data_IF_382042360370
#
_entry.id   IF_382042360370
#
_cell.length_a   1.000
_cell.length_b   1.000
_cell.length_c   1.000
_cell.angle_alpha   90.00
_cell.angle_beta   90.00
_cell.angle_gamma   90.00
#
_symmetry.space_group_name_H-M   'P 1'
#
loop_
_entity.id
_entity.type
_entity.pdbx_description
1 polymer ?
#
# COMPACT_ATOMS: atom_id res chain seq x y z
N UNK A 1 8.36 -12.12 -5.58
CA UNK A 1 9.39 -11.52 -4.68
C UNK A 1 8.47 -9.84 -4.03
N UNK A 2 8.95 -9.73 -3.32
CA UNK A 2 8.04 -8.15 -2.36
C UNK A 2 9.52 -7.34 -1.86
N UNK A 3 9.64 -6.47 -2.45
CA UNK A 3 10.66 -5.14 -1.80
C UNK A 3 10.19 -4.28 -2.10
N UNK A 4 10.45 -3.49 -1.28
CA UNK A 4 10.61 -2.02 -0.47
C UNK A 4 11.62 -0.98 -0.59
N UNK A 5 12.62 -0.49 -1.41
CA UNK A 5 13.68 0.31 -1.11
C UNK A 5 14.39 -1.28 -1.05
N UNK A 6 15.15 -0.94 0.09
CA UNK A 6 16.16 -1.82 0.37
C UNK A 6 15.54 -3.28 0.77
N UNK A 7 14.37 -3.17 1.75
CA UNK A 7 13.75 -4.21 2.79
C UNK A 7 12.91 -4.78 1.83
N UNK A 8 13.47 -6.25 1.97
CA UNK A 8 12.59 -7.38 1.50
C UNK A 8 11.26 -7.50 2.47
N UNK A 9 10.15 -7.99 1.73
CA UNK A 9 9.20 -8.16 2.25
C UNK A 9 8.42 -9.81 2.35
N UNK A 10 7.88 -10.09 3.26
CA UNK A 10 7.02 -11.80 2.80
C UNK A 10 6.74 -11.84 1.62
N UNK A 11 6.66 -13.07 1.00
CA UNK A 11 6.13 -12.85 -0.01
C UNK A 11 4.39 -13.21 -0.05
N UNK A 12 4.27 -13.60 1.11
CA UNK A 12 2.89 -13.98 1.75
C UNK A 12 2.08 -12.29 1.78
N UNK A 13 2.72 -11.50 1.76
CA UNK A 13 1.49 -10.31 2.00
C UNK A 13 1.03 -10.27 0.44
N UNK A 14 -0.53 -9.69 0.41
CA UNK A 14 -1.48 -9.45 -0.53
C UNK A 14 -2.00 -8.29 -0.94
N UNK A 15 -1.96 -7.81 -1.99
CA UNK A 15 -2.72 -6.82 -2.81
C UNK A 15 -3.89 -6.06 -3.19
N UNK A 16 -5.06 -6.73 -2.31
CA UNK A 16 -6.21 -6.62 -2.39
C UNK A 16 -7.09 -6.03 -3.95
N UNK A 17 -6.57 -4.40 -3.30
CA UNK A 17 -6.97 -3.36 -4.16
C UNK A 17 -6.22 -3.32 -5.40
N UNK A 18 -5.56 -4.31 -5.99
CA UNK A 18 -4.87 -4.07 -6.92
C UNK A 18 -5.90 -3.80 -8.17
N UNK A 19 -7.00 -5.07 -7.72
CA UNK A 19 -8.00 -5.38 -8.80
C UNK A 19 -9.35 -3.97 -9.39
N UNK A 20 -9.35 -2.98 -8.69
CA UNK A 20 -9.70 -2.36 -8.43
C UNK A 20 -9.91 -0.76 -9.31
N UNK A 21 -8.21 -0.97 -9.68
CA UNK A 21 -7.72 0.26 -10.22
C UNK A 21 -7.70 0.28 -12.18
N UNK A 22 -8.12 1.02 -12.49
CA UNK A 22 -8.71 1.13 -14.08
C UNK A 22 -7.85 1.98 -14.57
N UNK A 23 -7.27 2.84 -13.83
CA UNK A 23 -6.51 4.26 -14.39
C UNK A 23 -7.20 4.87 -15.37
N UNK A 24 -8.54 4.80 -15.01
CA UNK A 24 -9.71 5.74 -16.12
C UNK A 24 -10.63 6.18 -15.09
N UNK A 25 -10.93 7.72 -14.98
CA UNK A 25 -12.41 8.13 -14.15
C UNK A 25 -13.28 8.75 -15.51
N UNK A 26 -14.34 8.65 -15.31
CA UNK A 26 -15.33 8.78 -15.96
C UNK A 26 -16.43 9.12 -15.18
N UNK A 27 -16.97 10.38 -15.68
CA UNK A 27 -18.37 11.16 -15.19
C UNK A 27 -19.77 11.37 -16.39
N UNK A 28 -20.89 10.96 -15.80
CA UNK A 28 -21.78 10.76 -16.86
C UNK A 28 -22.68 11.61 -16.35
N UNK A 29 -22.82 12.35 -18.08
CA UNK A 29 -24.03 13.79 -17.27
C UNK A 29 -25.09 13.30 -18.55
N UNK A 30 -26.48 13.55 -18.23
CA UNK A 30 -27.51 13.38 -18.85
C UNK A 30 -28.22 15.13 -19.13
N UNK A 31 -28.33 15.26 -20.50
CA UNK A 31 -28.45 16.68 -21.20
C UNK A 31 -30.40 16.54 -20.38
N UNK A 32 -30.71 17.62 -20.62
CA UNK A 32 -32.45 18.15 -20.81
C UNK A 32 -33.34 17.26 -21.71
N UNK A 33 -32.22 17.13 -22.90
CA UNK A 33 -33.56 16.45 -24.32
C UNK A 33 -32.89 14.82 -23.80
N UNK A 34 -32.42 14.16 -23.19
CA UNK A 34 -32.15 12.83 -22.11
C UNK A 34 -31.09 12.30 -22.86
N UNK A 35 -30.17 12.83 -23.62
CA UNK A 35 -28.93 12.16 -24.03
C UNK A 35 -28.00 11.79 -23.16
N UNK A 36 -27.04 11.35 -23.37
CA UNK A 36 -26.41 10.94 -22.48
C UNK A 36 -24.36 11.81 -22.89
N UNK A 37 -23.80 12.23 -21.81
CA UNK A 37 -22.88 12.86 -22.02
C UNK A 37 -21.55 11.96 -21.01
N UNK A 38 -20.71 11.80 -21.44
CA UNK A 38 -19.83 10.99 -21.06
C UNK A 38 -18.35 11.89 -21.18
N UNK A 39 -17.86 12.26 -19.78
CA UNK A 39 -17.11 12.80 -19.46
C UNK A 39 -15.18 11.88 -19.24
N UNK A 40 -14.37 11.98 -19.95
CA UNK A 40 -13.62 11.00 -19.48
C UNK A 40 -11.95 11.34 -19.40
N UNK A 41 -11.50 10.83 -18.83
CA UNK A 41 -9.61 11.27 -18.47
C UNK A 41 -8.63 10.00 -17.74
N UNK A 42 -7.95 9.74 -18.36
CA UNK A 42 -6.74 9.01 -17.68
C UNK A 42 -6.63 9.15 -16.01
N UNK A 43 -6.38 9.10 -15.01
CA UNK A 43 -5.87 8.79 -14.27
C UNK A 43 -4.33 8.56 -13.27
N UNK A 44 -3.92 9.10 -12.93
CA UNK A 44 -2.30 8.47 -11.76
C UNK A 44 -3.23 8.53 -10.38
N UNK A 45 -1.63 8.12 -9.76
CA UNK A 45 -1.99 8.09 -7.95
C UNK A 45 -2.88 6.87 -7.54
N UNK A 46 -2.43 5.47 -7.56
CA UNK A 46 -2.99 4.20 -7.73
C UNK A 46 -2.87 3.95 -6.57
N UNK A 47 -3.75 3.72 -5.44
CA UNK A 47 -3.43 3.28 -4.16
C UNK A 47 -3.17 1.77 -4.12
N UNK A 48 -2.09 1.36 -3.37
CA UNK A 48 -1.53 0.16 -3.24
C UNK A 48 -1.74 0.06 -1.65
N UNK A 49 -2.42 -0.76 -1.13
CA UNK A 49 -2.76 -1.18 0.08
C UNK A 49 -1.77 -3.00 0.20
N UNK A 50 -0.53 -2.89 0.97
CA UNK A 50 -0.80 -4.16 0.90
C UNK A 50 -0.98 -4.65 2.47
N UNK A 51 -1.54 -6.00 2.71
CA UNK A 51 -2.12 -6.76 3.53
C UNK A 51 -1.37 -7.45 3.89
N UNK A 52 -0.77 -8.30 5.30
CA UNK A 52 -0.81 -9.31 5.69
C UNK A 52 -2.20 -9.85 6.86
N UNK A 53 -2.60 -10.90 7.29
CA UNK A 53 -4.15 -11.04 8.10
C UNK A 53 -3.05 -11.62 9.58
N UNK A 54 -3.93 -11.87 9.99
CA UNK A 54 -3.47 -12.91 11.74
C UNK A 54 -2.63 -14.29 11.09
N UNK A 55 -2.72 -15.21 10.04
CA UNK A 55 -2.38 -16.34 10.01
C UNK A 55 -1.65 -16.09 8.59
N UNK A 56 -0.77 -15.27 8.19
CA UNK A 56 -0.45 -14.60 6.69
C UNK A 56 -0.11 -13.89 6.65
N UNK A 57 1.29 -13.01 5.73
CA UNK A 57 2.11 -12.13 5.28
C UNK A 57 2.76 -11.07 7.08
N UNK A 58 3.11 -11.89 7.74
CA UNK A 58 3.62 -11.65 8.74
C UNK A 58 5.33 -10.82 8.76
N UNK A 59 5.10 -9.25 8.93
CA UNK A 59 6.77 -9.00 8.80
C UNK A 59 7.43 -8.91 10.54
N UNK A 60 8.48 -8.71 10.34
CA UNK A 60 9.40 -8.97 11.88
C UNK A 60 9.14 -7.56 12.59
N UNK A 61 9.66 -7.35 13.47
CA UNK A 61 9.32 -6.02 14.19
C UNK A 61 10.14 -4.88 13.86
N UNK A 62 11.81 -5.78 13.57
CA UNK A 62 13.00 -5.13 12.61
C UNK A 62 12.47 -4.38 11.17
N UNK A 63 11.74 -5.08 10.61
CA UNK A 63 11.16 -4.65 9.01
C UNK A 63 10.27 -4.31 9.45
N UNK A 64 9.14 -3.68 10.51
CA UNK A 64 8.41 -2.83 10.99
C UNK A 64 9.03 -1.36 11.30
N UNK A 65 10.47 -2.01 11.88
CA UNK A 65 10.74 -0.74 12.86
C UNK A 65 11.53 0.69 11.83
N UNK A 66 12.17 -0.29 10.31
CA UNK A 66 12.78 0.29 9.33
C UNK A 66 11.23 0.96 8.27
N UNK A 67 10.27 0.18 8.19
CA UNK A 67 8.99 1.19 7.27
C UNK A 67 8.99 2.18 7.68
N UNK A 68 8.87 2.16 9.76
CA UNK A 68 8.52 3.71 10.34
C UNK A 68 9.38 4.76 10.21
N UNK A 69 11.07 4.01 10.16
CA UNK A 69 12.01 5.24 9.80
C UNK A 69 11.50 5.50 8.07
N UNK A 70 11.22 5.02 7.63
CA UNK A 70 11.26 5.31 6.04
C UNK A 70 9.58 5.74 5.91
N UNK A 71 9.17 5.79 6.60
CA UNK A 71 7.37 6.75 6.36
C UNK A 71 7.93 7.72 7.16
N UNK A 72 8.93 8.05 7.62
CA UNK A 72 9.04 9.14 8.52
C UNK A 72 9.91 10.27 7.51
N UNK A 73 10.41 10.23 6.19
CA UNK A 73 10.90 11.09 5.66
C UNK A 73 9.97 11.18 4.49
N UNK A 74 9.92 12.71 4.77
CA UNK A 74 9.28 13.40 3.96
C UNK A 74 9.40 13.38 2.94
N UNK A 75 8.28 13.41 1.77
CA UNK A 75 8.34 13.39 0.24
C UNK A 75 9.28 12.72 -0.92
N UNK A 76 9.36 11.55 0.19
CA UNK A 76 10.47 10.28 0.01
C UNK A 76 10.16 9.34 -1.09
N UNK A 77 10.60 9.16 -2.14
CA UNK A 77 9.85 8.39 -3.00
C UNK A 77 10.78 6.82 -2.71
N UNK A 78 10.02 5.98 -3.21
CA UNK A 78 10.72 4.62 -2.64
C UNK A 78 10.83 3.57 -4.53
N UNK A 79 11.29 2.80 -4.77
CA UNK A 79 11.26 1.46 -5.73
C UNK A 79 10.42 0.46 -4.36
N UNK A 80 9.50 0.02 -5.52
CA UNK A 80 8.64 -0.75 -5.04
C UNK A 80 8.09 -2.29 -5.74
N UNK A 81 9.15 -3.38 -5.71
CA UNK A 81 9.03 -4.61 -6.38
C UNK A 81 7.59 -5.10 -5.68
N UNK A 82 6.70 -5.97 -6.89
CA UNK A 82 5.67 -6.54 -6.39
C UNK A 82 5.52 -7.74 -7.89
N UNK A 83 6.07 -9.11 -7.30
CA UNK A 83 6.19 -10.23 -8.62
C UNK A 83 6.56 -10.26 -9.14
N UNK A 84 7.39 -9.40 -9.50
CA UNK A 84 8.53 -8.90 -10.61
C UNK A 84 8.32 -7.75 -11.28
N UNK A 85 7.09 -6.82 -10.92
CA UNK A 85 6.63 -5.64 -11.88
C UNK A 85 7.30 -4.59 -10.87
N UNK A 86 7.41 -3.49 -11.30
CA UNK A 86 8.13 -2.58 -10.39
C UNK A 86 7.27 -1.37 -10.38
N UNK A 87 7.47 -0.47 -9.08
CA UNK A 87 6.66 0.61 -9.27
C UNK A 87 7.16 2.20 -8.45
N UNK A 88 7.02 3.22 -8.52
CA UNK A 88 7.95 3.94 -8.12
C UNK A 88 6.09 4.38 -7.12
N UNK A 89 7.01 4.83 -5.65
CA UNK A 89 5.52 4.94 -4.74
C UNK A 89 6.27 5.88 -3.77
N UNK A 90 5.47 6.21 -2.76
CA UNK A 90 5.48 6.93 -1.77
C UNK A 90 4.49 6.52 -0.67
N UNK A 91 4.54 6.99 0.40
CA UNK A 91 3.69 6.35 1.97
C UNK A 91 2.60 7.73 1.29
N UNK A 92 1.40 6.92 1.77
CA UNK A 92 0.23 7.78 1.52
C UNK A 92 -0.46 8.17 2.71
N UNK A 93 0.27 9.14 3.01
CA UNK A 93 0.22 10.07 4.26
C UNK A 93 -1.33 10.71 4.87
N UNK A 94 -1.71 11.16 3.35
CA UNK A 94 -3.28 11.64 3.42
C UNK A 94 -4.37 10.17 3.89
N UNK A 95 -4.19 9.18 3.72
CA UNK A 95 -4.53 8.35 4.92
C UNK A 95 -4.29 7.59 6.25
N UNK A 96 -4.13 8.49 6.77
CA UNK A 96 -3.56 7.76 8.40
C UNK A 96 -4.68 7.05 8.84
N UNK A 97 -3.86 6.40 9.49
CA UNK A 97 -2.32 5.74 9.21
C UNK A 97 -2.26 5.56 8.46
N UNK A 98 -0.92 5.17 7.90
CA UNK A 98 0.23 4.71 6.75
C UNK A 98 0.48 3.42 6.88
N UNK A 99 0.82 2.89 8.26
CA UNK A 99 1.19 1.78 8.75
C UNK A 99 0.37 1.22 9.95
N UNK A 100 -0.30 0.38 9.31
CA UNK A 100 -1.68 -0.27 10.82
C UNK A 100 -0.99 -1.90 10.97
N UNK A 101 -0.85 -1.91 12.27
CA UNK A 101 -0.11 -3.31 12.70
C UNK A 101 -0.77 -3.56 13.91
N UNK A 102 -0.81 -4.79 13.94
CA UNK A 102 -1.02 -6.00 15.18
C UNK A 102 0.08 -6.76 15.66
N UNK A 103 0.83 -6.75 16.97
CA UNK A 103 1.40 -7.89 17.00
C UNK A 103 0.75 -9.15 17.01
N UNK A 104 1.33 -10.44 16.75
CA UNK A 104 0.96 -11.90 16.71
C UNK A 104 1.00 -12.55 18.09
N UNK A 105 2.02 -12.04 18.61
CA UNK A 105 2.05 -12.21 20.55
C UNK A 105 2.19 -10.96 21.14
N UNK A 106 1.10 -10.99 22.14
CA UNK A 106 0.94 -9.61 23.16
C UNK A 106 2.24 -9.84 24.07
N UNK A 107 3.31 -9.44 23.99
CA UNK A 107 4.01 -9.13 24.87
C UNK A 107 4.68 -7.98 25.08
N UNK A 108 5.10 -7.59 26.62
CA UNK A 108 5.28 -6.48 27.04
C UNK A 108 6.76 -5.87 26.43
N UNK A 109 7.69 -6.62 25.56
CA UNK A 109 8.70 -6.16 25.05
C UNK A 109 8.68 -7.02 23.77
N UNK A 110 8.65 -5.31 22.66
CA UNK A 110 9.20 -6.18 21.57
C UNK A 110 10.63 -6.74 21.37
N UNK A 111 10.74 -7.76 20.46
CA UNK A 111 11.91 -7.94 19.89
C UNK A 111 12.66 -7.74 18.53
N UNK A 112 13.42 -7.74 18.21
CA UNK A 112 13.70 -7.61 16.44
C UNK A 112 13.09 -8.74 15.88
N UNK A 113 12.96 -9.83 15.95
CA UNK A 113 12.34 -10.87 15.57
C UNK A 113 10.98 -11.51 16.09
N UNK A 114 9.79 -10.67 16.87
CA UNK A 114 8.89 -10.15 16.89
C UNK A 114 7.84 -10.10 15.49
N UNK A 115 6.67 -10.72 15.39
CA UNK A 115 6.20 -10.81 14.08
C UNK A 115 4.62 -9.83 14.08
N UNK A 116 4.87 -9.13 13.21
CA UNK A 116 3.56 -8.41 13.51
C UNK A 116 2.59 -8.65 11.81
N UNK A 117 1.52 -8.53 11.96
CA UNK A 117 0.72 -8.29 10.90
C UNK A 117 -0.22 -7.02 10.71
N UNK A 118 -0.75 -6.56 9.43
CA UNK A 118 -1.22 -5.81 9.22
C UNK A 118 -1.66 -4.55 7.80
N UNK A 119 -1.60 -3.16 7.45
CA UNK A 119 -1.44 -2.53 6.07
C UNK A 119 -0.88 -2.06 6.28
N UNK A 120 0.16 -1.74 4.93
CA UNK A 120 0.84 -0.57 4.56
C UNK A 120 0.55 0.23 3.20
N UNK A 121 -0.09 1.08 3.54
CA UNK A 121 -0.79 1.85 2.43
C UNK A 121 0.04 2.84 1.47
N UNK A 122 0.73 2.92 0.82
CA UNK A 122 1.45 3.07 -0.44
C UNK A 122 0.16 3.96 -1.70
N UNK A 123 1.25 4.61 -2.42
CA UNK A 123 0.36 5.32 -3.94
C UNK A 123 1.37 5.56 -4.58
N UNK A 124 1.05 4.67 -5.86
CA UNK A 124 2.26 5.37 -7.09
C UNK A 124 2.18 6.59 -7.08
N UNK A 125 2.96 7.70 -7.47
CA UNK A 125 4.12 8.87 -7.90
C UNK A 125 4.11 8.89 -9.59
#
# INVERSE_FOLDING_TARGET
MIKLGDITLPNDLTWPNCFEWTGISETVERTLSGDVVIYGTEITGRTIDLTGGSDYGWITYKDLKTLLDMASVYEEIYEFEFNGDIYTVRFRHEDSPVLEFTPVTDTAEFIDDDYFYGVIKLMEV
#
